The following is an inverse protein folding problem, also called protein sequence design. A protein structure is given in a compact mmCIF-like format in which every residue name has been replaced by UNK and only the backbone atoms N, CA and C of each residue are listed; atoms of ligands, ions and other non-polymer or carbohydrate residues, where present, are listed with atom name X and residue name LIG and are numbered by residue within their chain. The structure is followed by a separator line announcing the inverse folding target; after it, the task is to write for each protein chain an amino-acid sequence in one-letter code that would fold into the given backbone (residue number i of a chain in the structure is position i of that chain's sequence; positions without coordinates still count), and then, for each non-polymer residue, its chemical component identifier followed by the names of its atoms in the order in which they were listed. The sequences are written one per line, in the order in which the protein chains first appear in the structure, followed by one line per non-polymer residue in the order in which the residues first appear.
data_IF_436827424237
#
_entry.id   IF_436827424237
#
_cell.length_a   1.000
_cell.length_b   1.000
_cell.length_c   1.000
_cell.angle_alpha   90.00
_cell.angle_beta   90.00
_cell.angle_gamma   90.00
#
_symmetry.space_group_name_H-M   'P 1'
#
loop_
_entity.id
_entity.type
_entity.pdbx_description
1 polymer ?
#
# COMPACT_ATOMS: atom_id res chain seq x y z
N UNK A 1 38.30 13.35 10.01
CA UNK A 1 37.53 12.32 9.42
C UNK A 1 36.21 12.38 8.88
N UNK A 2 36.33 12.43 7.03
CA UNK A 2 35.56 12.52 6.48
C UNK A 2 34.98 11.27 6.44
N UNK A 3 33.90 10.56 6.75
CA UNK A 3 33.46 9.43 6.37
C UNK A 3 32.98 9.30 4.97
N UNK A 4 33.68 8.23 4.10
CA UNK A 4 33.80 8.15 3.14
C UNK A 4 32.09 7.29 2.68
N UNK A 5 31.18 7.95 1.95
CA UNK A 5 29.98 7.49 1.78
C UNK A 5 30.55 6.55 0.80
N UNK A 6 29.93 5.70 0.72
CA UNK A 6 30.04 3.99 -0.30
C UNK A 6 28.87 3.76 -1.19
N UNK A 7 28.85 2.98 -2.04
CA UNK A 7 27.74 2.95 -3.08
C UNK A 7 26.48 1.96 -2.05
N UNK A 8 27.03 1.30 -1.42
CA UNK A 8 25.95 0.32 -0.51
C UNK A 8 25.40 1.15 0.25
N UNK A 9 26.22 2.66 1.11
CA UNK A 9 25.45 3.08 1.80
C UNK A 9 24.16 4.48 0.92
N UNK A 10 24.64 4.48 -0.27
CA UNK A 10 23.92 5.18 -1.43
C UNK A 10 22.46 4.05 -1.35
N UNK A 11 22.80 3.06 -1.33
CA UNK A 11 21.56 2.03 -2.39
C UNK A 11 20.82 2.01 -1.00
N UNK A 12 21.42 1.90 0.72
CA UNK A 12 20.65 2.00 1.85
C UNK A 12 19.63 2.74 1.68
N UNK A 13 20.45 3.91 1.53
CA UNK A 13 19.29 5.10 1.64
C UNK A 13 18.10 5.49 0.56
N UNK A 14 18.65 5.29 -0.10
CA UNK A 14 17.57 5.09 -1.16
C UNK A 14 16.73 4.05 -0.92
N UNK A 15 16.93 2.88 -1.00
CA UNK A 15 15.60 1.52 -0.56
C UNK A 15 15.42 1.99 0.55
N UNK A 16 15.57 2.74 2.11
CA UNK A 16 14.69 3.13 2.94
C UNK A 16 14.04 3.97 2.57
N UNK A 17 14.07 5.25 1.40
CA UNK A 17 13.38 6.44 1.33
C UNK A 17 12.16 5.89 0.09
N UNK A 18 12.80 4.77 -0.38
CA UNK A 18 11.48 4.22 -1.43
C UNK A 18 10.53 3.25 -0.37
N UNK A 19 10.88 2.80 0.67
CA UNK A 19 10.06 1.84 1.41
C UNK A 19 9.49 3.14 2.09
N UNK A 20 9.44 3.83 2.80
CA UNK A 20 9.36 5.54 3.12
C UNK A 20 7.70 6.04 2.04
N UNK A 21 8.41 6.19 1.24
CA UNK A 21 7.57 6.92 0.09
C UNK A 21 6.60 5.96 -0.06
N UNK A 22 6.89 4.38 -0.15
CA UNK A 22 5.53 3.13 -0.49
C UNK A 22 4.94 3.23 0.87
N UNK A 23 5.14 3.38 2.45
CA UNK A 23 4.39 3.45 3.33
C UNK A 23 3.49 4.59 3.19
N UNK A 24 4.04 5.85 2.39
CA UNK A 24 3.08 6.77 2.55
C UNK A 24 1.83 6.41 1.74
N UNK A 25 2.31 5.64 0.95
CA UNK A 25 1.14 5.98 -0.31
C UNK A 25 0.28 4.76 0.31
N UNK A 26 0.46 3.63 0.83
CA UNK A 26 -0.31 2.62 1.12
C UNK A 26 -0.85 3.25 2.35
N UNK A 27 -0.91 4.12 3.37
CA UNK A 27 -1.36 4.92 4.38
C UNK A 27 -2.29 5.89 3.51
N UNK A 28 -1.69 6.70 2.51
CA UNK A 28 -2.64 8.04 1.91
C UNK A 28 -3.98 7.07 1.18
N UNK A 29 -3.53 5.82 0.96
CA UNK A 29 -4.71 5.03 -0.20
C UNK A 29 -5.83 4.97 0.69
N UNK A 30 -4.88 3.85 2.17
CA UNK A 30 -6.04 3.08 2.75
C UNK A 30 -7.01 4.41 4.08
N UNK A 31 -6.46 5.63 4.02
CA UNK A 31 -7.22 6.86 4.58
C UNK A 31 -8.08 7.09 3.63
N UNK A 32 -8.15 7.30 2.35
CA UNK A 32 -8.79 8.06 1.48
C UNK A 32 -8.15 9.34 1.10
N UNK A 33 -6.91 10.03 1.59
CA UNK A 33 -6.20 11.13 1.46
C UNK A 33 -5.86 10.74 -0.36
N UNK A 34 -7.07 11.33 -1.33
CA UNK A 34 -6.59 11.16 -2.70
C UNK A 34 -5.42 12.31 -3.26
N UNK A 35 -5.26 13.11 -2.64
CA UNK A 35 -4.29 14.21 -3.31
C UNK A 35 -2.99 13.77 -2.66
N UNK A 36 -2.45 13.11 -1.46
CA UNK A 36 -1.48 12.45 -0.61
C UNK A 36 -1.29 11.72 -1.05
N UNK A 37 -2.02 10.56 -1.63
CA UNK A 37 -1.88 9.01 -2.82
C UNK A 37 -1.24 10.09 -3.98
N UNK A 38 -1.98 10.68 -4.94
CA UNK A 38 -1.23 11.18 -6.24
C UNK A 38 0.27 12.19 -5.95
N UNK A 39 -0.13 12.62 -4.86
CA UNK A 39 1.48 13.49 -5.04
C UNK A 39 2.64 11.79 -4.42
N UNK A 40 2.44 10.58 -3.70
CA UNK A 40 3.33 9.48 -3.31
C UNK A 40 3.54 8.88 -4.89
N UNK A 41 1.89 8.41 -5.76
CA UNK A 41 2.75 7.97 -7.08
C UNK A 41 4.00 8.11 -8.02
N UNK A 42 3.44 10.08 -7.73
CA UNK A 42 4.53 10.84 -8.74
C UNK A 42 5.98 10.37 -8.14
N UNK A 43 6.10 10.80 -6.97
CA UNK A 43 7.47 10.63 -5.78
C UNK A 43 7.78 8.86 -6.43
N UNK A 44 7.17 7.95 -6.08
CA UNK A 44 7.43 6.37 -6.32
C UNK A 44 7.94 6.18 -7.85
N UNK A 45 7.26 6.95 -9.19
CA UNK A 45 7.40 7.16 -10.16
C UNK A 45 8.82 7.77 -10.63
N UNK A 46 8.95 9.16 -10.04
CA UNK A 46 10.31 9.61 -10.15
C UNK A 46 11.40 9.06 -9.92
N UNK A 47 11.30 7.85 -8.55
CA UNK A 47 12.13 7.35 -8.28
C UNK A 47 12.63 5.67 -8.71
N UNK A 48 12.13 5.69 -9.69
CA UNK A 48 12.18 4.38 -10.89
C UNK A 48 11.03 3.15 -10.11
N UNK A 49 10.36 3.34 -9.34
CA UNK A 49 9.37 2.36 -8.67
C UNK A 49 8.19 2.36 -9.96
N UNK A 50 7.81 1.03 -10.33
CA UNK A 50 6.67 0.82 -10.94
C UNK A 50 5.51 0.77 -10.00
N UNK A 51 4.34 1.33 -10.61
CA UNK A 51 3.00 1.36 -10.18
C UNK A 51 2.23 0.15 -9.87
N UNK A 52 2.71 -1.03 -10.30
CA UNK A 52 2.81 -2.06 -10.45
C UNK A 52 3.00 -2.99 -9.16
N UNK A 53 4.51 -2.62 -8.47
CA UNK A 53 4.46 -2.63 -7.53
C UNK A 53 3.99 -2.49 -6.32
N UNK A 54 3.49 -1.07 -6.52
CA UNK A 54 2.65 -0.35 -5.51
C UNK A 54 1.25 -1.25 -5.26
N UNK A 55 1.05 -1.37 -6.25
CA UNK A 55 -0.51 -2.44 -6.42
C UNK A 55 -0.41 -3.22 -5.53
N UNK A 56 0.96 -3.95 -5.63
CA UNK A 56 1.19 -5.57 -4.66
C UNK A 56 1.29 -5.22 -3.20
N UNK A 57 2.00 -3.78 -3.18
CA UNK A 57 2.37 -3.71 -1.51
C UNK A 57 1.02 -3.23 -0.97
N UNK A 58 -0.18 -2.15 -1.74
CA UNK A 58 -1.38 -1.86 -1.26
C UNK A 58 -2.21 -3.12 -1.04
N UNK A 59 -2.04 -4.25 -1.68
CA UNK A 59 -2.85 -5.57 -1.84
C UNK A 59 -2.44 -6.20 -0.39
N UNK A 60 -1.36 -6.63 -0.50
CA UNK A 60 -1.13 -7.15 0.90
C UNK A 60 -1.42 -6.17 2.50
N UNK A 61 -1.21 -4.78 2.59
CA UNK A 61 -1.92 -4.28 3.51
C UNK A 61 -3.22 -4.45 3.46
N UNK A 62 -4.33 -4.55 2.68
CA UNK A 62 -5.20 -4.91 2.64
C UNK A 62 -5.80 -6.12 3.03
N UNK A 63 -4.63 -7.20 2.63
CA UNK A 63 -5.26 -8.55 3.47
C UNK A 63 -5.10 -8.87 4.54
N UNK A 64 -3.87 -7.85 5.27
CA UNK A 64 -3.51 -7.47 6.85
C UNK A 64 -5.38 -6.67 7.24
N UNK A 65 -5.18 -5.71 6.71
CA UNK A 65 -6.55 -5.49 7.60
C UNK A 65 -7.73 -6.11 7.07
N UNK A 66 -8.01 -6.64 6.00
CA UNK A 66 -8.96 -7.41 6.17
C UNK A 66 -8.79 -9.20 7.40
N UNK A 67 -7.86 -9.14 7.48
CA UNK A 67 -7.16 -10.43 9.09
C UNK A 67 -7.49 -9.75 9.97
N UNK A 68 -7.02 -8.64 9.93
CA UNK A 68 -7.24 -7.72 11.22
C UNK A 68 -8.70 -7.65 11.96
N UNK A 69 -9.62 -7.36 10.67
CA UNK A 69 -10.79 -6.94 10.71
C UNK A 69 -11.45 -8.13 11.24
N UNK A 70 -11.10 -9.19 10.67
CA UNK A 70 -11.75 -10.58 10.90
C UNK A 70 -11.49 -10.94 12.53
N UNK A 71 -10.44 -10.58 12.86
CA UNK A 71 -9.73 -10.62 14.34
C UNK A 71 -11.18 -10.33 15.38
N UNK A 72 -10.76 -8.58 15.26
CA UNK A 72 -11.74 -7.40 16.16
C UNK A 72 -13.19 -8.13 16.02
N UNK A 73 -13.93 -8.78 14.79
CA UNK A 73 -14.87 -9.06 14.58
C UNK A 73 -15.50 -9.99 15.44
N UNK A 74 -14.63 -11.44 15.79
CA UNK A 74 -14.32 -12.35 16.50
C UNK A 74 -13.58 -12.26 17.88
N UNK A 75 -13.91 -11.09 18.09
CA UNK A 75 -13.09 -10.50 19.70
C UNK A 75 -12.17 -10.31 20.13
N UNK A 76 -10.94 -10.48 18.97
CA UNK A 76 -9.80 -9.82 19.30
C UNK A 76 -9.72 -8.83 19.89
N UNK A 77 -9.06 -7.76 20.96
CA UNK A 77 -8.60 -6.06 21.39
C UNK A 77 -7.73 -5.78 19.73
N UNK A 78 -8.30 -4.37 19.10
CA UNK A 78 -7.44 -4.03 18.38
C UNK A 78 -6.24 -4.05 18.71
N UNK A 79 -5.35 -3.43 19.78
CA UNK A 79 -4.19 -3.54 19.94
C UNK A 79 -3.63 -4.87 19.62
N UNK A 80 -3.98 -5.86 19.80
CA UNK A 80 -3.94 -7.34 19.64
C UNK A 80 -3.55 -7.94 18.14
N UNK A 81 -4.85 -7.42 17.56
CA UNK A 81 -5.29 -7.63 16.09
C UNK A 81 -4.21 -6.87 15.03
N UNK A 82 -3.52 -5.80 15.65
CA UNK A 82 -2.48 -4.66 14.56
C UNK A 82 -1.40 -5.45 14.70
N UNK A 83 -1.01 -6.54 15.88
CA UNK A 83 0.23 -7.69 15.59
C UNK A 83 0.30 -8.31 14.27
N UNK A 84 -1.01 -8.54 13.96
CA UNK A 84 -1.23 -9.22 12.63
C UNK A 84 0.11 -8.67 11.24
N UNK A 85 0.28 -7.41 11.76
CA UNK A 85 1.29 -7.21 10.34
C UNK A 85 2.43 -7.21 10.32
N UNK A 86 2.92 -7.70 9.45
CA UNK A 86 4.15 -8.20 8.83
C UNK A 86 4.68 -7.70 8.01
N UNK A 87 6.18 -6.36 7.96
CA UNK A 87 6.58 -6.46 9.42
C UNK A 87 5.76 -6.07 9.70
N UNK A 88 6.27 -5.88 11.37
CA UNK A 88 5.50 -5.26 12.29
C UNK A 88 5.70 -3.47 12.06
N UNK A 89 4.31 -3.07 12.60
CA UNK A 89 4.10 -1.54 12.06
C UNK A 89 5.34 -0.78 13.29
N UNK A 90 5.78 -0.25 12.23
CA UNK A 90 6.65 1.21 12.98
C UNK A 90 5.29 2.19 14.07
N UNK A 91 5.69 2.36 15.56
CA UNK A 91 4.59 3.16 16.26
C UNK A 91 4.02 4.47 15.40
N UNK A 92 4.76 5.44 14.28
CA UNK A 92 4.31 6.19 14.26
C UNK A 92 3.09 6.05 13.06
N UNK A 93 3.14 4.85 12.80
CA UNK A 93 1.93 4.23 11.77
C UNK A 93 0.97 3.38 12.41
N UNK A 94 1.02 2.99 13.67
CA UNK A 94 -0.61 2.33 14.30
C UNK A 94 -1.52 3.53 14.35
N UNK A 95 -1.50 4.84 14.90
CA UNK A 95 -2.62 5.74 14.61
C UNK A 95 -3.13 6.13 13.35
N UNK A 96 -2.50 5.76 12.45
CA UNK A 96 -3.02 6.02 11.14
C UNK A 96 -3.76 4.32 10.75
N UNK A 97 -2.94 3.18 11.24
CA UNK A 97 -3.48 1.81 10.91
C UNK A 97 -5.07 1.76 11.19
N UNK A 98 -5.10 2.15 12.80
CA UNK A 98 -6.04 2.59 13.93
C UNK A 98 -6.90 3.05 13.14
N UNK A 99 -7.03 4.18 12.44
CA UNK A 99 -7.92 5.02 11.55
C UNK A 99 -8.67 4.04 10.43
N UNK A 100 -7.54 3.23 9.60
CA UNK A 100 -7.86 2.60 8.71
C UNK A 100 -8.81 1.66 8.92
N UNK A 101 -8.49 0.77 10.06
CA UNK A 101 -10.03 0.16 10.26
C UNK A 101 -11.52 0.63 10.96
N UNK A 102 -11.16 1.77 10.99
CA UNK A 102 -12.27 2.29 11.23
C UNK A 102 -13.27 2.75 10.05
N UNK A 103 -12.19 2.97 8.83
CA UNK A 103 -12.89 3.64 7.89
C UNK A 103 -13.41 2.95 6.84
N UNK A 104 -12.97 1.15 6.74
CA UNK A 104 -13.32 0.36 5.99
C UNK A 104 -13.74 -0.77 6.91
N UNK A 105 -15.15 -0.79 6.81
CA UNK A 105 -15.34 -2.35 6.44
C UNK A 105 -15.28 -3.49 6.12
N UNK A 106 -15.30 -4.96 6.39
CA UNK A 106 -15.32 -5.61 5.78
C UNK A 106 -15.42 -5.84 4.49
N UNK A 107 -16.83 -5.36 4.02
CA UNK A 107 -17.11 -5.56 2.94
C UNK A 107 -16.72 -4.45 1.45
N UNK A 108 -16.16 -3.65 2.45
CA UNK A 108 -15.34 -2.33 1.68
C UNK A 108 -13.71 -3.22 1.34
N UNK A 109 -13.26 -3.68 2.43
CA UNK A 109 -11.92 -4.25 1.86
C UNK A 109 -12.23 -5.52 0.76
N UNK A 110 -13.05 -6.38 1.28
CA UNK A 110 -13.38 -7.40 0.12
C UNK A 110 -13.50 -6.79 -1.24
N UNK A 111 -14.09 -5.97 -1.56
CA UNK A 111 -14.34 -5.02 -2.86
C UNK A 111 -12.92 -4.55 -3.49
N UNK A 112 -12.31 -3.81 -2.16
CA UNK A 112 -10.80 -3.14 -2.91
C UNK A 112 -9.95 -4.39 -3.33
N UNK A 113 -9.92 -5.56 -2.68
CA UNK A 113 -9.21 -6.50 -2.54
C UNK A 113 -9.66 -7.37 -4.19
N UNK A 114 -10.75 -7.21 -4.05
CA UNK A 114 -11.40 -7.94 -5.64
C UNK A 114 -10.88 -6.66 -6.68
N UNK A 115 -10.88 -5.73 -6.96
CA UNK A 115 -10.69 -4.91 -7.65
C UNK A 115 -8.34 -5.20 -8.17
N UNK A 116 -8.42 -5.04 -6.74
CA UNK A 116 -6.71 -5.44 -6.99
C UNK A 116 -6.23 -6.79 -6.98
N UNK A 117 -6.81 -8.03 -7.14
CA UNK A 117 -6.51 -9.25 -7.14
C UNK A 117 -7.05 -9.20 -9.36
N UNK A 118 -7.96 -8.52 -9.18
CA UNK A 118 -8.37 -8.40 -11.07
C UNK A 118 -7.40 -7.91 -11.87
N UNK A 119 -6.51 -6.42 -11.24
CA UNK A 119 -5.77 -6.19 -11.67
C UNK A 119 -4.36 -6.95 -12.04
N UNK A 120 -4.24 -7.74 -10.30
CA UNK A 120 -3.04 -8.72 -10.77
C UNK A 120 -2.74 -9.61 -11.89
N UNK A 121 -4.23 -10.44 -12.38
CA UNK A 121 -4.64 -10.53 -13.06
C UNK A 121 -4.36 -10.32 -14.61
N UNK A 122 -4.91 -9.16 -14.75
CA UNK A 122 -4.91 -8.26 -15.81
C UNK A 122 -3.28 -8.42 -16.17
N UNK A 123 -2.72 -7.65 -15.26
CA UNK A 123 -0.99 -7.64 -15.71
C UNK A 123 -0.28 -8.83 -16.08
N UNK A 124 -0.40 -9.79 -15.13
CA UNK A 124 0.13 -11.06 -15.60
C UNK A 124 -0.26 -11.59 -17.12
N UNK A 125 -1.50 -11.66 -17.68
CA UNK A 125 -1.99 -11.78 -18.47
C UNK A 125 -1.55 -10.88 -19.78
N UNK A 126 -1.18 -9.88 -19.37
CA UNK A 126 -0.40 -8.92 -20.57
C UNK A 126 0.94 -9.14 -20.69
N UNK A 127 1.26 -9.47 -19.96
CA UNK A 127 3.06 -9.51 -19.82
C UNK A 127 3.26 -11.27 -20.21
N UNK A 128 2.23 -12.08 -20.05
CA UNK A 128 1.95 -13.07 -21.01
C UNK A 128 2.17 -13.04 -22.72
N UNK A 129 1.50 -12.05 -22.73
CA UNK A 129 1.14 -11.11 -24.33
C UNK A 129 2.38 -10.59 -24.73
N UNK A 130 3.33 -10.39 -23.83
CA UNK A 130 4.51 -9.21 -24.31
C UNK A 130 4.25 -7.82 -24.00
N UNK A 131 3.13 -7.22 -23.19
CA UNK A 131 2.82 -6.12 -22.95
C UNK A 131 2.88 -5.81 -21.05
N UNK A 132 2.36 -4.63 -20.91
CA UNK A 132 2.28 -4.35 -19.49
C UNK A 132 0.91 -3.61 -19.21
N UNK A 133 0.79 -3.57 -17.80
CA UNK A 133 -0.23 -2.94 -18.06
C UNK A 133 0.03 -1.54 -17.82
N UNK A 134 -0.67 -0.53 -18.60
CA UNK A 134 -0.35 0.98 -18.54
C UNK A 134 -0.33 1.52 -16.59
N UNK A 135 0.50 2.32 -16.67
CA UNK A 135 1.16 2.79 -15.35
C UNK A 135 -0.30 4.11 -15.25
N UNK A 136 -0.50 4.11 -16.20
CA UNK A 136 -2.12 5.33 -15.63
C UNK A 136 -3.15 4.41 -15.05
N UNK A 137 -3.42 3.23 -15.94
CA UNK A 137 -4.29 2.57 -15.27
C UNK A 137 -4.20 1.63 -13.91
N UNK A 138 -2.89 1.59 -13.38
CA UNK A 138 -2.58 1.30 -11.95
C UNK A 138 -2.35 2.19 -10.96
N UNK A 139 -2.22 3.55 -11.56
CA UNK A 139 -2.51 4.59 -10.61
C UNK A 139 -3.96 4.87 -10.14
N UNK A 140 -4.98 4.96 -11.42
CA UNK A 140 -6.49 4.95 -11.26
C UNK A 140 -6.96 4.03 -10.27
N UNK A 141 -6.59 2.86 -10.71
CA UNK A 141 -6.77 1.72 -9.51
C UNK A 141 -6.85 2.65 -8.22
N UNK A 142 -5.78 2.99 -8.13
CA UNK A 142 -4.63 3.14 -6.99
C UNK A 142 -6.31 4.10 -5.90
N UNK A 143 -6.27 5.22 -6.77
CA UNK A 143 -6.58 6.29 -6.76
C UNK A 143 -8.54 6.21 -6.23
N UNK A 144 -8.87 5.11 -7.13
CA UNK A 144 -10.15 4.88 -6.74
C UNK A 144 -10.77 3.90 -5.71
N UNK A 145 -9.33 3.27 -5.17
CA UNK A 145 -9.45 2.55 -4.14
C UNK A 145 -9.25 3.56 -2.53
N UNK A 146 -8.53 4.66 -2.85
CA UNK A 146 -8.44 5.77 -1.84
C UNK A 146 -9.73 6.74 -1.81
N UNK A 147 -10.66 6.67 -2.81
CA UNK A 147 -11.75 7.45 -3.00
C UNK A 147 -12.84 6.55 -2.47
N UNK A 148 -12.85 5.05 -2.54
CA UNK A 148 -13.82 4.37 -1.51
C UNK A 148 -13.70 4.35 -0.23
N UNK A 149 -12.63 4.88 0.04
CA UNK A 149 -12.45 4.94 1.86
C UNK A 149 -13.27 6.16 2.49
N UNK A 150 -13.96 6.78 1.62
CA UNK A 150 -14.57 8.25 2.14
C UNK A 150 -16.08 7.80 1.76
N UNK A 151 -16.82 6.73 1.38
CA UNK A 151 -17.72 6.11 0.54
C UNK A 151 -18.13 5.76 2.19
#
# INVERSE_FOLDING_TARGET
DTALITLDDVDAALGDQSSLTLDSLIDAVALGRVAAADQALTRLTAGGQTLQTALGAVRRHFQILHLATGLIESGTPQTQALSAFRPPLHFRRKPLVENQLRLWSRRKIERALALLHKSEIDARAMRAAGTRLPEAVAGQILLRIARAAQR
#
